data_IF_804824938894
#
_entry.id   IF_804824938894
#
_cell.length_a   1.000
_cell.length_b   1.000
_cell.length_c   1.000
_cell.angle_alpha   90.00
_cell.angle_beta   90.00
_cell.angle_gamma   90.00
#
_symmetry.space_group_name_H-M   'P 1'
#
loop_
_entity.id
_entity.type
_entity.pdbx_description
1 polymer ?
#
# COMPACT_ATOMS: atom_id res chain seq x y z
N UNK A 1 8.75 21.28 -0.69
CA UNK A 1 8.40 20.82 -2.04
C UNK A 1 7.17 22.05 -1.67
N UNK A 2 7.54 23.44 -2.42
CA UNK A 2 6.95 24.85 -2.36
C UNK A 2 5.41 24.46 -3.22
N UNK A 3 4.59 25.39 -2.76
CA UNK A 3 3.58 25.67 -4.19
C UNK A 3 4.08 26.41 -5.31
N UNK A 4 4.92 27.07 -4.97
CA UNK A 4 5.94 27.19 -6.51
C UNK A 4 6.39 26.49 -7.53
N UNK A 5 7.08 25.75 -6.30
CA UNK A 5 7.64 24.16 -7.17
C UNK A 5 6.63 23.13 -7.71
N UNK A 6 5.26 23.18 -7.20
CA UNK A 6 4.43 22.43 -7.99
C UNK A 6 3.83 22.93 -8.95
N UNK A 7 3.61 24.59 -8.85
CA UNK A 7 3.31 25.29 -10.67
C UNK A 7 4.21 25.08 -11.50
N UNK A 8 5.74 24.75 -11.28
CA UNK A 8 6.49 24.23 -12.26
C UNK A 8 6.74 23.04 -12.82
N UNK A 9 6.50 22.34 -11.86
CA UNK A 9 6.16 20.91 -11.93
C UNK A 9 5.17 20.44 -12.53
N UNK A 10 3.66 21.54 -12.47
CA UNK A 10 2.45 21.05 -12.96
C UNK A 10 2.54 21.76 -14.50
N UNK A 11 3.63 22.92 -15.23
CA UNK A 11 3.51 23.46 -16.14
C UNK A 11 4.73 22.23 -17.09
N UNK A 12 5.57 21.67 -16.22
CA UNK A 12 6.07 20.92 -17.21
C UNK A 12 5.15 19.53 -17.57
N UNK A 13 4.68 18.58 -16.93
CA UNK A 13 3.45 17.83 -17.33
C UNK A 13 1.88 18.15 -17.91
N UNK A 14 2.12 19.51 -18.06
CA UNK A 14 1.01 20.28 -19.04
C UNK A 14 1.71 20.85 -20.24
N UNK A 15 2.81 21.06 -19.94
CA UNK A 15 3.81 21.32 -21.62
C UNK A 15 3.55 19.93 -22.74
N UNK A 16 3.88 20.92 -23.58
CA UNK A 16 3.73 19.75 -25.19
C UNK A 16 4.96 19.21 -25.46
N UNK A 17 5.84 19.50 -24.35
CA UNK A 17 7.44 19.22 -24.56
C UNK A 17 8.22 19.56 -22.77
N UNK A 18 7.37 18.63 -22.20
CA UNK A 18 7.88 18.23 -20.83
C UNK A 18 9.37 18.23 -20.62
N UNK A 19 10.12 17.56 -21.67
CA UNK A 19 11.82 17.19 -21.23
C UNK A 19 12.40 18.46 -21.52
N UNK A 20 11.87 19.06 -22.62
CA UNK A 20 12.40 20.41 -22.69
C UNK A 20 12.59 21.98 -21.49
N UNK A 21 11.61 21.57 -21.18
CA UNK A 21 11.19 22.47 -19.34
C UNK A 21 12.16 21.09 -17.93
N UNK A 22 11.87 20.52 -18.30
CA UNK A 22 12.73 19.67 -16.86
C UNK A 22 14.35 19.81 -17.41
N UNK A 23 14.64 19.78 -18.65
CA UNK A 23 16.49 20.01 -18.42
C UNK A 23 16.31 21.27 -18.89
N UNK A 24 15.64 22.17 -18.95
CA UNK A 24 16.10 23.94 -19.32
C UNK A 24 16.94 23.77 -20.29
N UNK A 25 16.63 23.17 -21.47
CA UNK A 25 17.35 22.78 -22.47
C UNK A 25 16.78 23.15 -24.13
N UNK A 26 16.00 24.20 -24.00
CA UNK A 26 15.44 24.81 -25.82
C UNK A 26 16.48 24.46 -26.65
N UNK A 27 15.67 23.46 -27.47
CA UNK A 27 16.27 23.19 -28.43
C UNK A 27 17.94 23.92 -29.17
N UNK A 28 19.19 23.83 -29.47
CA UNK A 28 20.57 24.45 -30.08
C UNK A 28 20.90 25.21 -29.29
N UNK A 29 20.92 25.00 -27.73
CA UNK A 29 21.96 25.63 -26.58
C UNK A 29 23.12 24.95 -26.50
N UNK A 30 23.21 24.01 -26.31
CA UNK A 30 24.48 23.20 -26.68
C UNK A 30 25.23 22.55 -28.26
N UNK A 31 26.23 22.60 -28.40
CA UNK A 31 26.36 21.93 -30.16
C UNK A 31 26.06 20.42 -30.13
N UNK A 32 25.41 20.11 -30.63
CA UNK A 32 24.90 18.64 -30.49
C UNK A 32 26.80 17.88 -31.09
N UNK A 33 26.84 16.51 -30.31
CA UNK A 33 28.09 15.82 -30.45
C UNK A 33 27.16 14.75 -30.73
N UNK A 34 28.08 14.25 -32.24
CA UNK A 34 27.75 12.72 -32.77
C UNK A 34 28.40 11.40 -31.82
N UNK A 35 27.07 10.71 -31.50
CA UNK A 35 27.13 9.63 -31.19
C UNK A 35 26.86 8.23 -31.22
N UNK A 36 28.16 7.32 -31.44
CA UNK A 36 27.76 6.54 -32.48
C UNK A 36 27.19 5.25 -31.63
N UNK A 37 26.19 4.45 -30.95
CA UNK A 37 26.34 3.18 -30.13
C UNK A 37 26.43 1.61 -31.44
N UNK A 38 27.35 0.87 -30.66
CA UNK A 38 27.95 0.24 -31.29
C UNK A 38 26.96 -1.48 -31.14
N UNK A 39 25.96 -1.09 -30.71
CA UNK A 39 24.86 -2.28 -30.20
C UNK A 39 23.82 -2.11 -30.04
N UNK A 40 22.75 -2.50 -30.70
CA UNK A 40 21.12 -2.39 -29.95
C UNK A 40 20.90 -2.28 -28.72
N UNK A 41 19.86 -0.97 -28.30
CA UNK A 41 20.09 -0.15 -27.13
C UNK A 41 19.11 -1.16 -26.38
N UNK A 42 18.13 -0.97 -24.87
CA UNK A 42 17.19 -1.10 -24.97
C UNK A 42 16.29 -0.19 -25.50
N UNK A 43 14.45 -0.93 -25.14
CA UNK A 43 13.81 0.03 -25.69
C UNK A 43 14.08 1.57 -25.38
N UNK A 44 13.76 2.84 -26.46
CA UNK A 44 13.99 4.35 -25.72
C UNK A 44 12.46 4.85 -25.76
N UNK A 45 12.50 5.79 -25.13
CA UNK A 45 11.34 6.76 -25.17
C UNK A 45 11.59 7.64 -26.02
N UNK A 46 11.09 7.42 -27.01
CA UNK A 46 10.43 8.80 -28.07
C UNK A 46 9.25 9.43 -27.56
N UNK A 47 9.57 11.50 -27.55
CA UNK A 47 8.69 12.53 -27.68
C UNK A 47 8.70 13.35 -28.34
N UNK A 48 7.78 13.67 -28.38
CA UNK A 48 7.55 14.74 -29.57
C UNK A 48 7.23 14.80 -31.17
N UNK A 49 7.10 13.03 -30.47
CA UNK A 49 7.37 12.38 -32.67
C UNK A 49 6.21 12.76 -33.24
N UNK A 50 6.46 13.57 -34.67
CA UNK A 50 5.24 13.46 -35.68
C UNK A 50 5.30 12.56 -36.72
N UNK A 51 6.13 11.14 -35.96
CA UNK A 51 5.59 10.33 -37.12
C UNK A 51 5.65 10.35 -38.71
N UNK A 52 6.65 11.68 -39.15
CA UNK A 52 7.13 11.74 -40.58
C UNK A 52 8.41 12.56 -40.25
N UNK A 53 9.10 13.29 -39.34
CA UNK A 53 10.41 13.90 -39.26
C UNK A 53 11.55 12.58 -39.30
N UNK A 54 12.47 12.93 -40.40
CA UNK A 54 13.73 11.72 -40.48
C UNK A 54 14.16 11.43 -38.79
N UNK A 55 14.40 13.18 -37.98
CA UNK A 55 14.83 12.42 -36.84
C UNK A 55 14.01 12.68 -35.39
N UNK A 56 14.26 11.81 -34.62
CA UNK A 56 13.27 11.75 -33.42
C UNK A 56 13.94 11.95 -32.46
N UNK A 57 13.15 12.62 -31.32
CA UNK A 57 13.68 12.85 -29.49
C UNK A 57 13.51 11.74 -29.28
N UNK A 58 14.98 11.13 -28.71
CA UNK A 58 14.74 9.61 -27.92
C UNK A 58 15.10 10.36 -26.21
N UNK A 59 15.05 9.84 -25.10
CA UNK A 59 15.53 9.46 -24.18
C UNK A 59 16.52 8.48 -24.05
N UNK A 60 17.69 8.70 -24.50
CA UNK A 60 18.39 7.32 -24.21
C UNK A 60 19.11 7.17 -23.22
N UNK A 61 19.26 6.12 -22.40
CA UNK A 61 19.91 6.05 -20.54
C UNK A 61 21.47 5.75 -21.27
N UNK A 62 21.58 6.99 -19.75
CA UNK A 62 23.01 7.48 -19.59
C UNK A 62 23.62 8.21 -20.87
N UNK A 63 22.88 8.45 -21.98
CA UNK A 63 23.36 9.98 -22.86
C UNK A 63 22.25 10.95 -23.01
N UNK A 64 20.85 10.44 -22.08
CA UNK A 64 19.98 11.56 -22.21
C UNK A 64 18.90 12.28 -23.04
N UNK A 65 18.87 13.45 -23.40
CA UNK A 65 18.22 14.03 -24.77
C UNK A 65 18.95 13.78 -26.19
N UNK A 66 18.55 13.14 -27.28
CA UNK A 66 19.22 12.69 -28.21
C UNK A 66 18.21 12.70 -29.28
N UNK A 67 18.84 13.37 -30.52
CA UNK A 67 18.21 13.34 -31.60
C UNK A 67 18.36 11.87 -32.23
N UNK A 68 17.73 10.64 -32.65
CA UNK A 68 17.94 9.31 -33.42
C UNK A 68 17.13 9.50 -34.15
N UNK A 69 18.27 8.68 -35.71
CA UNK A 69 17.77 8.91 -36.93
C UNK A 69 16.53 7.64 -37.23
N UNK A 70 14.90 8.00 -37.27
CA UNK A 70 13.70 7.61 -37.16
C UNK A 70 13.94 5.96 -38.13
N UNK A 71 15.14 6.00 -39.24
CA UNK A 71 15.58 4.69 -39.85
C UNK A 71 15.93 3.13 -39.03
N UNK A 72 16.36 4.10 -37.84
CA UNK A 72 17.40 3.54 -36.84
C UNK A 72 16.36 2.51 -35.30
N UNK A 73 15.59 3.40 -35.75
CA UNK A 73 13.99 3.21 -34.33
C UNK A 73 13.15 1.89 -35.27
N UNK A 74 13.06 1.04 -34.40
CA UNK A 74 11.91 -0.16 -34.58
C UNK A 74 10.94 0.24 -33.22
N UNK A 75 9.66 0.95 -34.22
CA UNK A 75 8.75 0.54 -33.44
C UNK A 75 7.56 0.11 -33.16
N UNK A 76 7.60 -0.31 -31.69
CA UNK A 76 6.52 -1.18 -31.15
C UNK A 76 5.29 -0.53 -30.87
N UNK A 77 3.84 -0.90 -31.71
CA UNK A 77 2.29 -0.25 -31.39
C UNK A 77 2.34 -1.11 -30.12
N UNK A 78 2.53 0.16 -29.19
CA UNK A 78 1.62 0.33 -27.83
C UNK A 78 0.51 0.52 -28.04
N UNK A 79 -0.11 -0.11 -28.06
CA UNK A 79 -2.00 0.54 -27.97
C UNK A 79 -2.15 2.02 -27.19
N UNK A 80 -2.69 2.63 -28.24
CA UNK A 80 -2.44 3.79 -27.21
C UNK A 80 -3.57 3.88 -25.81
N UNK A 81 -4.00 3.45 -25.47
CA UNK A 81 -4.74 2.82 -24.78
C UNK A 81 -3.69 2.42 -23.30
N UNK A 82 -2.30 2.12 -23.84
CA UNK A 82 -1.81 1.93 -22.61
C UNK A 82 -0.95 3.18 -22.33
N UNK A 83 -1.10 4.45 -22.94
CA UNK A 83 0.20 5.34 -23.12
C UNK A 83 -0.71 6.38 -21.57
N UNK A 84 -1.91 6.00 -21.42
CA UNK A 84 -2.42 6.65 -20.28
C UNK A 84 -2.86 5.82 -18.91
N UNK A 85 -2.14 4.46 -18.77
CA UNK A 85 -2.13 3.73 -17.65
C UNK A 85 -0.81 3.81 -17.19
N UNK A 86 0.25 4.65 -17.84
CA UNK A 86 1.88 4.30 -17.29
C UNK A 86 2.22 5.48 -16.31
N UNK A 87 1.34 5.85 -14.87
CA UNK A 87 1.08 6.42 -14.21
C UNK A 87 1.74 5.68 -12.98
N UNK A 88 2.66 6.42 -11.97
CA UNK A 88 2.63 5.99 -10.97
C UNK A 88 1.94 5.20 -9.76
N UNK A 89 2.45 4.17 -9.52
CA UNK A 89 1.37 3.01 -9.04
C UNK A 89 1.24 3.18 -7.43
N UNK A 90 2.82 3.34 -6.91
CA UNK A 90 3.13 3.04 -5.78
C UNK A 90 4.29 4.35 -5.59
N UNK A 91 3.85 4.69 -4.50
CA UNK A 91 4.86 6.20 -4.18
C UNK A 91 4.97 5.97 -2.74
N UNK A 92 6.06 6.64 -2.62
CA UNK A 92 6.59 6.67 -0.94
C UNK A 92 7.09 8.25 -0.64
N UNK A 93 6.81 9.11 -0.23
CA UNK A 93 7.27 10.30 0.68
C UNK A 93 7.77 10.15 2.01
N UNK A 94 8.85 10.77 2.03
CA UNK A 94 9.47 10.85 3.62
C UNK A 94 9.83 12.45 3.51
N UNK A 95 10.06 13.51 4.62
CA UNK A 95 10.35 14.63 4.66
C UNK A 95 11.52 14.48 5.61
N UNK A 96 12.53 15.21 6.12
CA UNK A 96 13.91 15.03 6.10
C UNK A 96 14.04 16.03 7.54
N UNK A 97 14.52 15.50 8.49
CA UNK A 97 14.05 15.87 10.06
C UNK A 97 14.88 17.36 10.54
N UNK A 98 15.74 17.64 9.53
CA UNK A 98 16.91 18.58 9.89
C UNK A 98 16.94 20.09 8.81
N UNK A 99 16.02 20.65 8.57
CA UNK A 99 15.54 22.24 8.11
C UNK A 99 14.39 22.32 8.14
N UNK A 100 14.26 23.96 8.14
CA UNK A 100 12.37 24.17 7.62
C UNK A 100 11.99 23.89 6.86
N UNK A 101 11.52 22.76 6.07
CA UNK A 101 11.04 22.49 5.00
C UNK A 101 9.41 22.54 4.68
N UNK A 102 9.30 23.89 3.66
CA UNK A 102 7.66 24.31 3.13
C UNK A 102 7.24 22.78 2.28
N UNK A 103 6.32 22.88 2.65
CA UNK A 103 5.60 21.66 2.23
C UNK A 103 4.13 21.72 1.73
N UNK A 104 3.62 23.06 1.76
CA UNK A 104 2.38 23.82 1.41
C UNK A 104 2.17 23.34 -0.48
N UNK A 105 2.84 22.72 -1.13
CA UNK A 105 2.55 22.04 -2.70
C UNK A 105 1.92 20.60 -2.57
N UNK A 106 2.14 20.08 -1.19
CA UNK A 106 1.69 18.74 -1.11
C UNK A 106 0.39 18.22 -1.27
N UNK A 107 -0.31 19.04 -1.44
CA UNK A 107 -1.68 18.77 -2.25
C UNK A 107 -1.74 19.09 -3.56
N UNK A 108 -1.34 19.83 -3.65
CA UNK A 108 -1.31 20.17 -5.52
C UNK A 108 -0.31 18.85 -6.04
N UNK A 109 0.92 18.45 -5.69
CA UNK A 109 1.38 17.03 -5.98
C UNK A 109 0.18 16.17 -6.25
N UNK A 110 0.20 15.89 -4.70
CA UNK A 110 -1.55 14.77 -4.66
C UNK A 110 -2.69 14.75 -5.50
N UNK A 111 -2.93 16.17 -6.10
CA UNK A 111 -3.53 16.45 -6.97
C UNK A 111 -3.13 15.46 -8.53
N UNK A 112 -2.36 16.09 -8.72
CA UNK A 112 -1.82 15.29 -10.04
C UNK A 112 -1.20 14.10 -10.18
N UNK A 113 -0.71 13.40 -9.43
CA UNK A 113 -0.32 11.71 -9.30
C UNK A 113 -1.29 11.08 -9.11
N UNK A 114 -1.90 11.62 -7.83
CA UNK A 114 -2.88 11.23 -7.23
C UNK A 114 -4.14 10.53 -8.18
N UNK A 115 -4.61 10.35 -9.40
CA UNK A 115 -5.16 9.87 -9.92
C UNK A 115 -4.81 8.15 -10.34
N UNK A 116 -3.70 8.39 -10.61
CA UNK A 116 -2.28 6.79 -11.01
C UNK A 116 -2.19 5.95 -10.02
N UNK A 117 -2.17 6.72 -8.51
CA UNK A 117 -1.84 5.62 -7.31
C UNK A 117 -2.42 4.59 -6.94
N UNK A 118 -2.25 3.78 -6.61
CA UNK A 118 -2.69 2.39 -6.13
C UNK A 118 -2.57 2.35 -4.49
N UNK A 119 -0.75 2.29 -4.17
CA UNK A 119 -0.48 2.74 -2.75
C UNK A 119 0.49 3.89 -2.87
N UNK A 120 -0.17 4.46 -1.36
CA UNK A 120 0.69 5.33 -0.98
C UNK A 120 1.36 5.31 0.02
N UNK A 121 2.30 6.07 0.63
CA UNK A 121 3.09 5.99 2.24
C UNK A 121 3.50 7.55 2.21
N UNK A 122 3.01 8.25 2.79
CA UNK A 122 3.45 9.38 3.54
C UNK A 122 3.99 9.38 4.40
N UNK A 123 5.30 9.93 5.04
CA UNK A 123 5.19 10.44 6.43
C UNK A 123 4.93 11.77 6.59
N UNK A 124 3.98 12.11 7.90
CA UNK A 124 3.41 13.26 7.62
C UNK A 124 3.81 14.19 9.19
N UNK A 125 4.87 13.22 9.77
CA UNK A 125 5.82 14.63 11.12
C UNK A 125 5.24 15.73 11.14
N UNK A 126 5.67 16.66 9.93
CA UNK A 126 5.63 17.98 10.24
C UNK A 126 5.07 18.21 8.92
N UNK A 127 4.06 17.24 8.08
CA UNK A 127 2.85 17.81 7.15
C UNK A 127 1.12 17.95 7.88
N UNK A 128 0.79 19.18 7.78
CA UNK A 128 -0.77 18.73 8.08
C UNK A 128 -1.58 18.57 7.43
N UNK A 129 -1.33 17.10 7.05
CA UNK A 129 -2.29 16.57 5.83
C UNK A 129 -3.59 15.72 6.02
N UNK A 130 -4.85 15.99 6.36
CA UNK A 130 -5.73 14.94 6.88
C UNK A 130 -6.08 13.88 5.44
N UNK A 131 -6.27 12.69 6.21
CA UNK A 131 -6.70 11.68 5.79
C UNK A 131 -7.53 11.58 4.54
N UNK A 132 -8.86 12.51 4.73
CA UNK A 132 -9.60 13.02 3.88
C UNK A 132 -9.00 13.39 2.59
N UNK A 133 -8.36 14.52 3.44
CA UNK A 133 -7.60 15.32 1.59
C UNK A 133 -6.90 13.87 0.69
N UNK A 134 -6.18 13.21 1.20
CA UNK A 134 -5.25 12.39 0.60
C UNK A 134 -6.50 11.14 -0.14
N UNK A 135 -7.02 10.94 0.71
CA UNK A 135 -8.18 10.40 -0.03
C UNK A 135 -9.17 10.70 -1.57
N UNK A 136 -8.79 12.52 -1.55
CA UNK A 136 -9.99 13.03 -2.18
C UNK A 136 -8.98 13.52 -3.47
N UNK A 137 -7.73 13.30 -3.40
CA UNK A 137 -6.63 13.48 -4.31
C UNK A 137 -5.91 12.21 -5.04
N UNK A 138 -6.57 11.19 -4.34
CA UNK A 138 -6.08 9.56 -4.85
C UNK A 138 -7.23 9.02 -4.74
N UNK A 139 -8.12 8.95 -5.87
CA UNK A 139 -9.27 7.78 -6.09
C UNK A 139 -9.22 6.79 -6.26
N UNK A 140 -8.35 5.52 -7.05
CA UNK A 140 -7.65 4.81 -7.45
C UNK A 140 -6.99 3.85 -6.19
N UNK A 141 -6.72 4.56 -4.95
CA UNK A 141 -6.00 3.76 -4.12
C UNK A 141 -6.60 3.16 -3.50
N UNK A 142 -5.63 2.05 -3.01
CA UNK A 142 -6.51 0.24 -2.45
C UNK A 142 -5.58 0.58 -1.14
N UNK A 143 -4.30 1.79 -0.66
CA UNK A 143 -3.56 1.26 0.52
C UNK A 143 -2.95 2.63 0.86
N UNK A 144 -2.96 3.17 1.97
CA UNK A 144 -2.11 4.12 2.52
C UNK A 144 -1.59 3.93 3.50
N UNK A 145 -0.21 4.50 4.14
CA UNK A 145 0.31 4.60 5.05
C UNK A 145 0.48 5.79 5.29
N UNK A 146 0.26 6.27 6.39
CA UNK A 146 0.39 7.48 6.90
C UNK A 146 1.38 7.51 8.74
N UNK A 147 2.60 7.73 8.28
CA UNK A 147 3.51 7.63 9.33
C UNK A 147 4.33 8.87 9.87
N UNK A 148 4.46 9.09 11.18
CA UNK A 148 5.39 10.67 11.81
C UNK A 148 4.55 10.96 12.20
N UNK A 149 3.25 10.76 12.40
CA UNK A 149 2.34 11.40 13.91
C UNK A 149 2.93 11.32 14.99
N UNK A 150 2.55 12.89 15.61
CA UNK A 150 3.14 13.01 16.85
C UNK A 150 2.38 11.63 17.64
N UNK A 151 1.11 11.14 17.47
CA UNK A 151 0.77 10.03 18.62
C UNK A 151 0.91 8.63 17.67
N UNK A 152 0.04 8.54 16.80
CA UNK A 152 0.14 7.27 16.11
C UNK A 152 0.45 7.03 14.37
N UNK A 153 0.88 6.04 13.73
CA UNK A 153 0.94 5.67 12.67
C UNK A 153 -0.12 4.55 11.97
N UNK A 154 -0.74 5.04 10.89
CA UNK A 154 -1.68 3.92 10.67
C UNK A 154 -2.03 3.87 8.98
N UNK A 155 -2.14 1.90 9.10
CA UNK A 155 -2.10 1.74 7.94
C UNK A 155 -3.83 1.37 7.11
N UNK A 156 -4.12 1.97 6.38
CA UNK A 156 -5.75 1.93 5.54
C UNK A 156 -5.97 1.35 4.25
N UNK A 157 -5.95 -0.09 4.80
CA UNK A 157 -6.94 -0.96 3.15
C UNK A 157 -8.07 -0.26 2.66
N UNK A 158 -8.31 0.19 1.59
CA UNK A 158 -9.71 0.07 1.00
C UNK A 158 -9.56 -0.61 -0.21
N UNK A 159 -8.82 -1.80 -0.35
CA UNK A 159 -9.20 -2.98 -1.60
C UNK A 159 -10.45 -3.53 -1.48
N UNK A 160 -11.05 -3.69 -0.89
CA UNK A 160 -12.25 -4.46 -0.33
C UNK A 160 -13.09 -2.89 -0.95
N UNK A 161 -13.48 -1.87 -1.26
CA UNK A 161 -14.66 -0.64 -1.33
C UNK A 161 -14.02 -0.44 -3.10
N UNK A 162 -12.64 -0.75 -3.52
CA UNK A 162 -12.51 -0.68 -4.75
C UNK A 162 -12.59 -1.93 -5.48
N UNK A 163 -12.85 -3.09 -4.91
CA UNK A 163 -13.22 -3.90 -6.02
C UNK A 163 -14.66 -4.13 -5.51
N UNK A 164 -15.44 -3.57 -5.07
CA UNK A 164 -16.84 -3.05 -4.82
C UNK A 164 -17.43 -1.95 -5.92
N UNK A 165 -16.52 -1.18 -6.60
CA UNK A 165 -16.73 0.00 -7.23
C UNK A 165 -17.54 1.01 -6.38
N UNK A 166 -17.16 0.48 -5.27
CA UNK A 166 -17.51 1.71 -3.98
C UNK A 166 -16.54 3.28 -3.58
N UNK A 167 -16.97 4.35 -2.79
CA UNK A 167 -16.34 5.23 -2.55
C UNK A 167 -15.72 5.25 -1.39
N UNK A 168 -14.60 5.17 -0.73
CA UNK A 168 -14.69 5.56 0.35
C UNK A 168 -14.94 6.51 1.24
N UNK A 169 -15.57 6.23 2.16
CA UNK A 169 -16.18 7.24 3.16
C UNK A 169 -15.19 7.71 3.86
N UNK A 170 -16.13 9.23 3.98
CA UNK A 170 -14.93 9.85 5.28
C UNK A 170 -14.67 9.51 6.44
N UNK A 171 -13.25 9.02 6.58
CA UNK A 171 -12.95 8.93 7.59
C UNK A 171 -12.51 9.70 9.06
N UNK A 172 -13.10 9.85 9.92
CA UNK A 172 -12.88 10.57 11.47
C UNK A 172 -11.54 10.00 12.25
N UNK A 173 -10.65 10.66 11.63
CA UNK A 173 -9.16 10.54 12.28
C UNK A 173 -8.59 11.56 13.06
N UNK A 174 -8.76 11.33 14.20
CA UNK A 174 -8.00 11.99 15.39
C UNK A 174 -6.48 11.53 15.61
N UNK A 175 -6.09 12.29 15.07
CA UNK A 175 -4.43 12.69 15.26
C UNK A 175 -3.69 12.32 16.59
N UNK A 176 -4.50 13.22 17.08
CA UNK A 176 -3.51 14.09 18.69
C UNK A 176 -4.44 13.18 19.82
N UNK A 177 -6.00 12.46 19.54
CA UNK A 177 -6.85 11.46 20.62
C UNK A 177 -6.62 10.00 20.33
N UNK A 178 -5.98 9.06 21.32
CA UNK A 178 -5.42 7.99 21.32
C UNK A 178 -7.29 7.39 21.56
N UNK A 179 -7.60 8.05 22.33
CA UNK A 179 -9.42 7.30 23.16
C UNK A 179 -10.29 7.78 21.97
N UNK A 180 -10.46 9.24 21.55
CA UNK A 180 -11.56 8.92 20.29
C UNK A 180 -11.27 8.20 18.93
N UNK A 181 -9.60 7.70 19.03
CA UNK A 181 -9.28 6.86 18.02
C UNK A 181 -9.97 5.79 18.03
N UNK A 182 -9.38 4.77 19.47
CA UNK A 182 -9.67 3.64 20.10
C UNK A 182 -11.79 3.52 20.20
N UNK A 183 -12.42 4.41 20.49
CA UNK A 183 -13.75 4.69 20.24
C UNK A 183 -14.40 3.99 18.87
N UNK A 184 -13.18 4.66 18.00
CA UNK A 184 -13.72 4.70 16.46
C UNK A 184 -13.49 2.95 16.09
N UNK A 185 -12.42 2.72 16.37
CA UNK A 185 -11.92 1.28 16.41
C UNK A 185 -12.63 0.49 17.07
N UNK A 186 -13.48 0.77 18.08
CA UNK A 186 -13.81 -0.17 18.88
C UNK A 186 -15.70 -0.90 18.63
N UNK A 187 -15.78 0.20 17.53
CA UNK A 187 -17.27 0.09 16.78
C UNK A 187 -16.81 -0.02 15.39
N UNK A 188 -17.93 -1.14 15.54
CA UNK A 188 -17.92 -1.94 13.57
C UNK A 188 -18.72 -1.44 12.81
N UNK A 189 -19.43 -0.84 13.29
CA UNK A 189 -20.04 -0.08 11.93
C UNK A 189 -19.54 1.23 11.68
N UNK A 190 -18.09 1.77 12.11
CA UNK A 190 -17.05 2.83 12.01
C UNK A 190 -16.45 2.63 10.65
N UNK A 191 -16.32 3.57 9.64
CA UNK A 191 -15.58 3.62 8.50
C UNK A 191 -14.25 2.84 8.77
N UNK A 192 -13.97 3.73 9.94
CA UNK A 192 -12.40 3.43 10.36
C UNK A 192 -12.16 2.42 10.69
N UNK A 193 -12.91 1.43 11.47
CA UNK A 193 -12.44 -0.02 12.29
C UNK A 193 -12.36 -0.77 10.82
N UNK A 194 -13.28 -0.21 10.10
CA UNK A 194 -13.24 -1.24 8.55
C UNK A 194 -12.17 -1.22 7.66
N UNK A 195 -11.43 0.28 7.52
CA UNK A 195 -10.43 0.39 6.95
C UNK A 195 -8.66 0.11 7.76
N UNK A 196 -8.75 0.75 8.94
CA UNK A 196 -7.17 0.59 9.52
C UNK A 196 -7.27 -1.05 9.43
N UNK A 197 -6.15 -1.11 9.30
CA UNK A 197 -5.33 -3.08 9.33
C UNK A 197 -4.16 -3.08 9.91
N UNK A 198 -3.12 -2.07 10.27
CA UNK A 198 -2.29 -1.62 11.02
C UNK A 198 -1.85 -0.66 11.84
N UNK A 199 -1.70 -0.42 12.99
CA UNK A 199 -1.75 0.79 14.11
C UNK A 199 -0.45 0.62 14.90
N UNK A 200 0.30 1.85 14.86
CA UNK A 200 1.36 2.19 15.71
C UNK A 200 0.56 3.51 16.57
N UNK A 201 1.04 3.15 17.89
CA UNK A 201 0.51 3.93 18.99
C UNK A 201 2.12 4.68 19.92
N UNK A 202 2.69 5.68 19.48
CA UNK A 202 3.72 6.02 20.27
C UNK A 202 3.16 7.01 21.50
N UNK A 203 4.07 7.43 22.35
CA UNK A 203 3.98 8.02 23.56
C UNK A 203 2.85 8.42 24.23
N UNK A 204 2.61 7.08 24.78
CA UNK A 204 1.30 7.01 25.70
C UNK A 204 1.41 7.79 27.10
N UNK A 205 2.51 7.67 27.62
CA UNK A 205 3.27 7.98 28.65
C UNK A 205 2.99 9.45 28.55
N UNK A 206 3.30 10.33 27.44
CA UNK A 206 3.61 11.53 27.75
C UNK A 206 2.58 12.72 27.23
N UNK A 207 1.02 12.39 27.61
CA UNK A 207 0.18 13.17 27.71
C UNK A 207 0.35 14.13 28.38
N UNK A 208 0.42 15.61 28.04
CA UNK A 208 0.68 16.81 28.57
C UNK A 208 -0.19 16.92 29.99
N UNK A 209 0.25 16.33 30.91
CA UNK A 209 -0.59 17.35 32.27
C UNK A 209 0.35 18.02 32.72
N UNK A 210 0.07 18.95 33.36
CA UNK A 210 0.51 20.33 33.98
C UNK A 210 1.46 19.69 34.77
N UNK A 211 2.54 20.27 34.49
CA UNK A 211 4.11 20.09 35.09
C UNK A 211 4.15 20.88 36.21
N UNK A 212 3.54 20.35 37.35
CA UNK A 212 4.10 20.28 38.79
C UNK A 212 5.69 19.45 38.87
N UNK A 213 6.52 20.66 39.17
CA UNK A 213 7.64 20.33 39.46
C UNK A 213 7.92 19.25 40.54
N UNK A 214 8.30 17.83 40.01
CA UNK A 214 8.91 16.90 40.25
C UNK A 214 7.94 15.10 40.43
N UNK A 215 6.82 15.84 39.28
CA UNK A 215 6.00 14.16 39.16
C UNK A 215 6.15 14.12 37.46
N UNK A 216 6.77 13.06 37.47
CA UNK A 216 6.83 12.14 36.39
C UNK A 216 5.59 11.82 35.23
N UNK A 217 5.28 11.65 34.65
CA UNK A 217 4.51 11.19 33.61
C UNK A 217 2.80 10.77 34.21
N UNK A 218 1.91 11.30 33.37
CA UNK A 218 0.33 11.68 33.86
C UNK A 218 -0.08 9.69 33.47
N UNK A 219 0.35 8.98 34.35
CA UNK A 219 0.29 7.46 34.75
C UNK A 219 -1.66 7.03 34.63
N UNK A 220 -2.19 7.62 35.23
CA UNK A 220 -3.25 7.71 34.83
C UNK A 220 -4.13 7.74 33.59
N UNK A 221 -3.91 8.65 33.10
CA UNK A 221 -4.02 8.93 31.73
C UNK A 221 -3.64 8.01 30.54
N UNK A 222 -2.10 7.44 30.99
CA UNK A 222 -1.50 6.24 29.89
C UNK A 222 -2.55 4.90 30.61
N UNK A 223 -2.49 4.82 31.48
CA UNK A 223 -3.11 3.58 31.93
C UNK A 223 -4.95 3.51 31.22
N UNK A 224 -5.18 4.72 31.39
CA UNK A 224 -6.85 4.83 31.00
C UNK A 224 -6.77 4.57 29.42
N UNK A 225 -5.75 4.71 28.44
CA UNK A 225 -5.58 4.73 27.41
C UNK A 225 -5.20 3.07 27.41
N UNK A 226 -4.04 2.96 28.09
CA UNK A 226 -4.07 1.23 27.50
C UNK A 226 -5.46 0.29 27.82
N UNK A 227 -5.93 0.68 28.76
CA UNK A 227 -7.07 -0.14 29.20
C UNK A 227 -8.12 -0.13 27.94
N UNK A 228 -7.91 1.08 27.36
CA UNK A 228 -9.15 1.32 26.27
C UNK A 228 -8.87 0.74 24.89
N UNK A 229 -7.66 0.25 24.76
CA UNK A 229 -6.93 -0.54 23.93
C UNK A 229 -7.15 -1.64 24.01
N UNK A 230 -6.90 -2.23 25.51
CA UNK A 230 -7.51 -3.55 25.52
C UNK A 230 -9.54 -4.38 25.67
N UNK A 231 -10.12 -3.41 25.52
CA UNK A 231 -11.30 -2.95 25.38
C UNK A 231 -11.64 -3.02 23.62
N UNK A 232 -11.06 -2.36 23.30
CA UNK A 232 -10.61 -2.28 22.06
C UNK A 232 -10.62 -3.43 21.20
N UNK A 233 -9.47 -4.48 21.78
CA UNK A 233 -9.09 -5.42 21.07
C UNK A 233 -10.35 -6.57 21.15
N UNK A 234 -11.06 -6.93 22.47
CA UNK A 234 -11.64 -7.95 22.08
C UNK A 234 -13.10 -7.56 21.48
N UNK A 235 -13.53 -6.21 20.80
CA UNK A 235 -15.04 -6.18 19.69
C UNK A 235 -14.01 -6.08 18.68
N UNK A 236 -13.21 -4.89 18.33
CA UNK A 236 -12.34 -5.28 16.88
C UNK A 236 -12.14 -6.70 16.41
N UNK A 237 -12.77 -6.71 15.24
CA UNK A 237 -12.19 -7.83 13.85
C UNK A 237 -11.63 -7.59 12.72
N UNK A 238 -11.21 -6.79 12.13
CA UNK A 238 -10.44 -6.12 11.85
C UNK A 238 -9.02 -5.64 11.51
N UNK A 239 -8.46 -5.62 12.25
CA UNK A 239 -7.06 -4.53 12.84
C UNK A 239 -6.40 -6.11 12.67
N UNK A 240 -5.13 -5.95 12.27
CA UNK A 240 -4.28 -7.02 12.16
C UNK A 240 -3.18 -6.76 12.53
N UNK A 241 -2.33 -5.79 12.87
CA UNK A 241 -0.88 -5.28 13.36
C UNK A 241 -1.56 -3.79 14.17
N UNK A 242 -1.04 -4.22 15.47
CA UNK A 242 -1.30 -3.21 16.94
C UNK A 242 0.14 -3.28 17.98
N UNK A 243 1.04 -2.00 17.41
CA UNK A 243 2.33 -1.76 18.17
C UNK A 243 1.86 -0.41 18.87
N UNK A 244 2.51 -0.85 20.16
CA UNK A 244 2.24 -0.16 21.21
C UNK A 244 3.40 0.61 22.09
N UNK A 245 4.28 1.15 21.69
CA UNK A 245 5.12 2.07 22.60
C UNK A 245 5.04 2.83 23.74
N UNK A 246 5.45 1.83 24.71
CA UNK A 246 5.23 2.30 26.54
C UNK A 246 6.62 2.41 26.70
N UNK A 247 6.76 3.27 28.34
CA UNK A 247 7.77 3.41 28.78
C UNK A 247 7.88 2.43 29.98
N UNK A 248 8.34 1.01 30.20
CA UNK A 248 8.50 -0.03 30.95
C UNK A 248 8.82 0.33 32.16
N UNK A 249 9.95 1.53 32.39
CA UNK A 249 10.27 2.16 33.53
C UNK A 249 8.93 3.02 34.39
N UNK A 250 7.97 3.12 33.81
CA UNK A 250 6.99 3.74 34.38
C UNK A 250 5.63 2.55 34.98
N UNK A 251 6.32 1.31 34.53
CA UNK A 251 5.04 -0.17 35.70
C UNK A 251 3.96 -0.66 34.81
N UNK A 252 4.47 0.21 33.29
CA UNK A 252 3.08 -0.51 31.89
C UNK A 252 3.45 -1.95 31.44
N UNK A 253 4.57 -2.25 32.04
CA UNK A 253 5.00 -4.01 32.02
C UNK A 253 4.06 -4.81 32.20
N UNK A 254 3.21 -4.67 33.37
CA UNK A 254 2.10 -5.31 33.99
C UNK A 254 1.18 -5.63 33.14
N UNK A 255 1.03 -4.72 31.96
CA UNK A 255 -0.21 -4.97 30.73
C UNK A 255 0.29 -6.08 29.69
N UNK A 256 1.34 -6.14 29.79
CA UNK A 256 2.17 -7.51 29.01
C UNK A 256 1.12 -8.89 28.95
N UNK A 257 0.89 -9.11 30.36
CA UNK A 257 -0.13 -10.58 30.62
C UNK A 257 -1.52 -10.43 30.07
N UNK A 258 -2.05 -8.97 29.28
CA UNK A 258 -3.25 -8.50 29.33
C UNK A 258 -3.02 -8.55 27.91
N UNK A 259 -2.37 -8.01 27.07
CA UNK A 259 -2.18 -8.06 26.01
C UNK A 259 -1.74 -9.40 25.34
N UNK A 260 -1.28 -10.08 25.36
CA UNK A 260 -0.73 -11.41 25.04
C UNK A 260 -1.47 -12.33 24.74
N UNK A 261 -2.80 -12.48 25.24
CA UNK A 261 -4.01 -12.89 24.74
C UNK A 261 -4.89 -12.35 23.23
N UNK A 262 -4.72 -11.55 23.28
CA UNK A 262 -4.76 -10.91 21.92
C UNK A 262 -4.02 -11.31 20.85
N UNK A 263 -2.53 -11.75 21.03
CA UNK A 263 -1.74 -11.78 20.27
C UNK A 263 -2.05 -13.25 19.18
N UNK A 264 -1.71 -13.45 17.93
CA UNK A 264 -2.24 -14.76 17.18
C UNK A 264 -3.74 -14.94 17.23
N UNK A 265 -4.69 -14.11 17.72
CA UNK A 265 -5.71 -13.92 17.62
C UNK A 265 -6.35 -14.17 15.88
N UNK A 266 -7.19 -15.24 15.38
CA UNK A 266 -7.87 -14.91 14.51
C UNK A 266 -8.89 -14.13 14.63
N UNK A 267 -8.58 -13.03 13.27
CA UNK A 267 -10.02 -12.00 12.53
C UNK A 267 -10.74 -12.20 11.88
N UNK A 268 -11.81 -11.67 11.58
CA UNK A 268 -12.72 -11.63 10.86
C UNK A 268 -12.28 -11.43 8.78
N UNK A 269 -10.99 -12.23 8.40
CA UNK A 269 -10.71 -11.80 7.72
C UNK A 269 -9.81 -12.77 6.90
N UNK A 270 -9.68 -13.25 6.17
CA UNK A 270 -8.80 -14.38 5.28
C UNK A 270 -8.23 -14.80 4.25
N UNK A 271 -6.88 -15.18 4.81
CA UNK A 271 -5.81 -15.29 3.45
C UNK A 271 -5.91 -15.50 2.00
N UNK A 272 -5.73 -15.23 1.20
CA UNK A 272 -5.63 -15.42 0.01
C UNK A 272 -4.88 -17.14 -0.48
N UNK A 273 -5.95 -18.16 -0.30
CA UNK A 273 -5.49 -19.64 -0.09
C UNK A 273 -4.52 -19.39 -1.31
N UNK A 274 -2.73 -20.18 -1.10
CA UNK A 274 -1.94 -20.03 -1.96
C UNK A 274 -2.12 -21.03 -2.91
N UNK A 275 -1.41 -20.61 -4.64
CA UNK A 275 -1.41 -20.83 -5.97
C UNK A 275 -1.26 -22.56 -5.38
N UNK A 276 -0.25 -22.99 -4.99
CA UNK A 276 0.45 -24.36 -4.61
C UNK A 276 -1.24 -25.26 -4.45
N UNK A 277 -1.39 -24.45 -2.96
CA UNK A 277 -2.95 -25.46 -2.95
C UNK A 277 -4.11 -25.66 -3.65
N UNK A 278 -3.97 -24.40 -4.20
CA UNK A 278 -5.42 -24.83 -5.44
C UNK A 278 -4.52 -25.61 -6.69
N UNK A 279 -3.81 -25.50 -6.83
CA UNK A 279 -3.36 -26.38 -8.03
C UNK A 279 -3.01 -27.71 -7.68
N UNK A 280 -2.52 -27.74 -6.23
CA UNK A 280 -3.41 -29.38 -5.70
C UNK A 280 -4.04 -29.95 -5.86
N UNK A 281 -5.21 -29.48 -5.09
CA UNK A 281 -7.00 -29.60 -5.24
C UNK A 281 -7.02 -29.58 -6.40
N UNK A 282 -6.95 -28.89 -7.56
CA UNK A 282 -7.12 -28.89 -8.67
C UNK A 282 -6.52 -30.39 -9.15
N UNK A 283 -5.22 -31.04 -9.22
CA UNK A 283 -4.63 -32.17 -9.72
C UNK A 283 -5.40 -33.15 -9.57
N UNK A 284 -6.55 -33.82 -8.30
CA UNK A 284 -7.11 -34.57 -7.58
C UNK A 284 -8.02 -34.54 -8.84
N UNK A 285 -8.69 -33.54 -9.87
CA UNK A 285 -9.88 -33.70 -10.46
C UNK A 285 -8.76 -34.21 -11.68
N UNK A 286 -8.01 -33.52 -11.97
CA UNK A 286 -7.26 -34.11 -13.73
C UNK A 286 -6.24 -35.26 -13.95
N UNK A 287 -6.33 -36.18 -12.50
CA UNK A 287 -5.76 -37.41 -12.63
C UNK A 287 -6.80 -38.62 -12.92
N UNK A 288 -8.08 -38.22 -12.28
CA UNK A 288 -9.05 -39.45 -13.00
C UNK A 288 -9.62 -39.29 -14.47
N UNK A 289 -9.18 -38.29 -15.48
CA UNK A 289 -9.55 -38.41 -16.76
C UNK A 289 -8.41 -38.87 -17.57
N UNK A 290 -7.24 -39.51 -16.83
CA UNK A 290 -6.21 -40.66 -17.61
C UNK A 290 -6.61 -42.38 -17.34
N UNK A 291 -7.20 -42.27 -16.30
CA UNK A 291 -7.05 -43.70 -15.92
C UNK A 291 -8.48 -44.84 -17.10
N UNK A 292 -8.39 -44.00 -17.85
CA UNK A 292 -9.69 -44.57 -18.87
C UNK A 292 -9.31 -45.17 -20.13
N UNK A 293 -7.93 -45.32 -20.29
CA UNK A 293 -7.07 -45.34 -21.53
C UNK A 293 -6.17 -46.23 -22.04
N UNK A 294 -5.73 -46.71 -20.77
CA UNK A 294 -4.71 -48.32 -21.26
C UNK A 294 -5.59 -49.68 -20.12
N UNK A 295 -6.06 -49.59 -21.33
CA UNK A 295 -5.75 -51.37 -20.73
C UNK A 295 -7.34 -52.14 -21.34
N UNK A 296 -7.34 -52.33 -22.35
CA UNK A 296 -8.09 -53.22 -23.39
C UNK A 296 -7.66 -54.47 -22.83
N UNK A 297 -7.92 -55.59 -21.73
CA UNK A 297 -8.09 -56.36 -22.01
C UNK A 297 -9.10 -57.51 -20.95
N UNK A 298 -9.59 -58.50 -21.49
CA UNK A 298 -10.93 -59.07 -21.13
C UNK A 298 -10.61 -59.89 -19.78
N UNK A 299 -11.38 -59.56 -19.04
CA UNK A 299 -12.43 -60.87 -18.21
C UNK A 299 -14.02 -60.55 -17.69
N UNK A 300 -14.47 -60.93 -18.18
CA UNK A 300 -16.44 -60.86 -17.96
C UNK A 300 -16.86 -60.86 -16.16
N UNK A 301 -17.82 -60.28 -16.37
CA UNK A 301 -19.05 -60.21 -15.24
C UNK A 301 -18.63 -59.97 -13.74
N UNK A 302 -18.74 -58.46 -13.30
CA UNK A 302 -19.89 -57.93 -11.83
C UNK A 302 -20.47 -57.13 -11.98
N UNK A 303 -21.88 -57.16 -11.70
CA UNK A 303 -22.91 -56.10 -11.66
C UNK A 303 -22.01 -55.68 -10.22
N UNK A 304 -21.74 -54.41 -10.04
CA UNK A 304 -22.03 -53.40 -9.16
C UNK A 304 -21.71 -51.67 -9.81
N UNK A 305 -23.31 -51.59 -9.70
CA UNK A 305 -23.46 -49.47 -10.11
C UNK A 305 -22.59 -48.98 -8.68
N UNK A 306 -21.30 -49.13 -9.24
CA UNK A 306 -20.17 -47.96 -8.69
C UNK A 306 -20.84 -46.59 -9.35
N UNK A 307 -21.90 -46.25 -9.16
CA UNK A 307 -22.41 -44.68 -9.07
C UNK A 307 -21.12 -43.86 -10.22
N UNK A 308 -21.25 -43.78 -10.97
CA UNK A 308 -20.36 -42.50 -11.72
C UNK A 308 -21.00 -41.40 -11.01
N UNK A 309 -20.42 -40.84 -9.57
CA UNK A 309 -20.70 -39.88 -9.50
C UNK A 309 -20.17 -38.69 -10.00
N UNK A 310 -20.75 -37.82 -10.79
CA UNK A 310 -20.14 -36.83 -11.76
C UNK A 310 -20.17 -35.66 -10.75
N UNK A 311 -18.33 -35.71 -10.54
CA UNK A 311 -17.66 -34.44 -10.07
C UNK A 311 -17.89 -33.65 -11.19
N UNK A 312 -19.46 -33.16 -11.63
CA UNK A 312 -19.71 -32.38 -12.38
C UNK A 312 -18.54 -31.16 -12.29
N UNK A 313 -17.97 -30.94 -13.29
CA UNK A 313 -17.31 -29.90 -13.54
C UNK A 313 -17.73 -28.72 -12.17
N UNK A 314 -16.29 -28.97 -11.72
CA UNK A 314 -16.91 -27.59 -10.04
C UNK A 314 -16.46 -26.20 -11.66
N UNK A 315 -17.91 -25.46 -11.41
CA UNK A 315 -17.70 -24.19 -11.80
C UNK A 315 -16.58 -23.25 -11.29
N UNK A 316 -16.27 -21.70 -12.21
CA UNK A 316 -15.54 -20.81 -11.48
C UNK A 316 -15.77 -20.60 -9.96
N UNK A 317 -17.38 -20.45 -9.49
CA UNK A 317 -18.33 -19.89 -8.48
C UNK A 317 -18.00 -20.95 -7.33
N UNK A 318 -17.99 -22.43 -7.30
CA UNK A 318 -17.82 -23.37 -6.49
C UNK A 318 -16.55 -23.80 -6.18
N UNK A 319 -15.47 -23.52 -7.20
CA UNK A 319 -14.06 -23.36 -6.49
C UNK A 319 -13.33 -22.10 -6.00
N UNK A 320 -13.97 -20.96 -6.01
CA UNK A 320 -14.18 -19.34 -5.61
C UNK A 320 -14.61 -19.84 -4.31
N UNK A 321 -15.57 -20.44 -4.00
CA UNK A 321 -16.19 -20.33 -2.73
C UNK A 321 -15.55 -21.64 -1.84
N UNK A 322 -14.96 -22.96 -2.51
CA UNK A 322 -14.25 -23.75 -1.69
C UNK A 322 -13.21 -22.91 -1.31
N UNK A 323 -12.77 -22.03 -2.40
CA UNK A 323 -10.86 -21.73 -2.03
C UNK A 323 -11.57 -20.57 -0.69
N UNK A 324 -12.30 -19.59 -0.17
CA UNK A 324 -12.51 -18.83 0.52
C UNK A 324 -13.14 -19.46 1.72
N UNK A 325 -13.35 -20.78 2.00
CA UNK A 325 -13.30 -21.31 3.24
C UNK A 325 -12.41 -22.01 3.43
N UNK A 326 -11.86 -23.09 2.61
CA UNK A 326 -10.53 -23.23 2.88
C UNK A 326 -9.39 -21.86 3.45
N UNK A 327 -9.40 -20.83 3.32
CA UNK A 327 -8.05 -19.99 2.81
C UNK A 327 -8.37 -19.88 4.85
N UNK A 328 -6.77 -19.72 5.64
CA UNK A 328 -6.96 -19.44 6.56
C UNK A 328 -7.13 -18.20 7.29
N UNK A 329 -7.38 -18.19 8.39
CA UNK A 329 -8.13 -16.64 8.79
C UNK A 329 -6.65 -15.81 9.27
N UNK A 330 -6.37 -14.86 9.37
CA UNK A 330 -5.25 -13.58 9.64
C UNK A 330 -5.71 -14.22 10.84
N UNK A 331 -4.16 -13.98 11.18
CA UNK A 331 -3.49 -13.97 12.94
C UNK A 331 -3.37 -12.82 12.97
N UNK A 332 -3.83 -12.14 14.52
CA UNK A 332 -3.59 -10.46 15.35
C UNK A 332 -2.28 -10.42 15.16
N UNK A 333 -1.06 -9.63 15.25
CA UNK A 333 -0.32 -9.33 15.81
C UNK A 333 -0.23 -8.11 16.90
N UNK A 334 0.08 -8.48 18.14
CA UNK A 334 0.21 -7.43 19.13
C UNK A 334 1.27 -7.11 19.94
N UNK A 335 1.87 -6.27 19.69
CA UNK A 335 3.31 -5.76 20.68
C UNK A 335 2.72 -4.93 21.39
N UNK A 336 3.67 -4.76 22.73
CA UNK A 336 3.91 -3.90 23.92
C UNK A 336 5.15 -3.64 23.72
N UNK A 337 5.59 -2.71 23.57
CA UNK A 337 7.37 -2.41 23.33
C UNK A 337 7.98 -1.09 23.82
N UNK A 338 9.00 -1.28 24.85
CA UNK A 338 9.66 -0.55 25.48
C UNK A 338 10.58 0.27 24.14
N UNK A 339 10.14 1.48 23.86
CA UNK A 339 11.52 2.27 22.70
C UNK A 339 12.73 2.30 23.82
N UNK A 340 14.01 1.95 22.90
CA UNK A 340 15.30 2.42 23.35
C UNK A 340 15.20 3.52 23.58
N UNK A 341 16.41 3.97 24.81
CA UNK A 341 16.28 5.20 25.46
C UNK A 341 16.95 6.40 24.27
N UNK A 342 17.46 5.93 23.28
CA UNK A 342 18.26 6.53 22.00
C UNK A 342 17.79 6.27 20.61
N UNK A 343 16.77 5.49 20.24
CA UNK A 343 16.56 5.64 19.34
C UNK A 343 15.06 6.66 18.67
N UNK A 344 15.85 7.62 18.03
CA UNK A 344 14.73 8.42 17.57
C UNK A 344 14.68 8.53 16.18
N UNK A 345 15.62 7.19 15.65
CA UNK A 345 16.49 7.09 14.28
C UNK A 345 15.75 5.45 13.91
N UNK A 346 14.93 4.34 14.45
CA UNK A 346 14.16 3.77 14.35
C UNK A 346 12.86 3.76 13.81
N UNK A 347 12.80 4.30 12.63
CA UNK A 347 11.52 4.78 11.57
C UNK A 347 11.52 3.69 11.02
N UNK A 348 12.43 2.58 11.31
CA UNK A 348 12.10 1.40 10.92
C UNK A 348 10.62 1.01 10.65
N UNK A 349 9.60 1.48 9.92
CA UNK A 349 8.64 0.59 9.06
C UNK A 349 7.95 -0.16 10.14
N UNK A 350 6.79 0.33 10.11
CA UNK A 350 5.25 -0.42 10.67
C UNK A 350 5.76 -1.39 8.91
N UNK A 351 6.22 -2.71 9.65
CA UNK A 351 6.39 -3.87 8.22
C UNK A 351 5.73 -3.77 7.24
N UNK A 352 5.92 -4.12 6.28
CA UNK A 352 5.50 -4.01 5.06
C UNK A 352 4.40 -5.18 4.91
#
# INVERSE_FOLDING_TARGET
MSVADMEAFKAVLESDRPEEELFGSPRGQVEARDATVKSSLPPVRTFSDDGKSEWVNALVPGYGNCYVRRDDLVFHDTDVSTALSGGVKDLRIGFNDYDDFVSDGLPNFLAIVGPSLKSLTLDISEVEIGANAVIRSCPNLEEVLLMGGALVDIRFNFSEFRAQNESVPELPVEWDNVSALVNHLSNPNSALAKCVRRLRIYRIDDVPGVVVLGAGYNRPAAQGGLRALLDMLKVNTSLEYLDVKVSFSSGHFLYLDEFRPHHLQPIDRFLKLPTETKAAFLSVFSTRRKAGQEEARERRMSRVNHAVRPLVQLDQHVLSTISAFAAPPVLREVYLRDPPYHEEDDYNRLPI
#
